data_IF_109104168110
#
_entry.id   IF_109104168110
#
_cell.length_a   1.000
_cell.length_b   1.000
_cell.length_c   1.000
_cell.angle_alpha   90.00
_cell.angle_beta   90.00
_cell.angle_gamma   90.00
#
_symmetry.space_group_name_H-M   'P 1'
#
loop_
_entity.id
_entity.type
_entity.pdbx_description
1 polymer ?
#
# COMPACT_ATOMS: atom_id res chain seq x y z
N UNK A 1 -0.53 4.70 51.23
CA UNK A 1 -1.90 4.93 50.88
C UNK A 1 -2.76 3.76 49.81
N UNK A 2 -2.64 2.46 49.93
CA UNK A 2 -3.08 2.14 48.86
C UNK A 2 -4.95 2.06 48.43
N UNK A 3 -5.77 2.35 47.42
CA UNK A 3 -6.66 2.59 47.74
C UNK A 3 -7.09 1.86 46.40
N UNK A 4 -7.86 0.64 46.71
CA UNK A 4 -8.45 -0.55 45.93
C UNK A 4 -9.98 0.50 45.63
N UNK A 5 -10.70 0.37 44.07
CA UNK A 5 -11.44 -0.03 43.99
C UNK A 5 -11.82 -0.52 42.23
N UNK A 6 -13.28 -1.25 42.73
CA UNK A 6 -13.51 -2.60 41.78
C UNK A 6 -14.22 -2.28 40.25
N UNK A 7 -14.28 -3.54 39.49
CA UNK A 7 -15.04 -3.17 38.31
C UNK A 7 -16.03 -3.27 38.35
N UNK A 8 -16.98 -3.06 36.74
CA UNK A 8 -17.67 -3.44 36.27
C UNK A 8 -19.45 -2.75 35.92
N UNK A 9 -19.30 -2.60 34.37
CA UNK A 9 -20.48 -1.73 33.75
C UNK A 9 -21.98 -2.69 33.36
N UNK A 10 -23.02 -2.05 33.60
CA UNK A 10 -24.35 -2.06 33.43
C UNK A 10 -25.24 -2.18 32.48
N UNK A 11 -26.25 -3.79 31.89
CA UNK A 11 -26.45 -3.50 31.06
C UNK A 11 -28.06 -2.86 31.37
N UNK A 12 -28.59 -2.70 29.47
CA UNK A 12 -29.84 -2.19 30.14
C UNK A 12 -30.47 -2.59 28.87
N UNK A 13 -31.74 -3.41 29.49
CA UNK A 13 -33.05 -4.40 28.68
C UNK A 13 -33.67 -3.36 28.18
N UNK A 14 -34.18 -4.30 26.65
CA UNK A 14 -36.04 -3.75 26.38
C UNK A 14 -35.79 -3.46 25.27
N UNK A 15 -36.84 -3.61 24.38
CA UNK A 15 -38.27 -3.96 24.62
C UNK A 15 -38.60 -4.61 23.17
N UNK A 16 -39.18 -5.53 22.02
CA UNK A 16 -40.25 -5.16 20.67
C UNK A 16 -40.89 -6.68 20.56
N UNK A 17 -42.27 -6.61 20.25
CA UNK A 17 -43.23 -7.24 20.13
C UNK A 17 -43.44 -8.46 19.38
N UNK A 18 -43.96 -9.03 19.80
CA UNK A 18 -44.59 -10.37 18.59
C UNK A 18 -45.61 -9.60 17.60
N UNK A 19 -45.63 -10.55 16.08
CA UNK A 19 -46.32 -11.72 16.24
C UNK A 19 -46.24 -12.36 15.00
N UNK A 20 -46.17 -13.67 15.01
CA UNK A 20 -47.02 -14.50 13.32
C UNK A 20 -45.54 -15.39 12.71
N UNK A 21 -46.09 -16.28 13.11
CA UNK A 21 -45.55 -17.71 12.14
C UNK A 21 -46.27 -18.06 10.37
N UNK A 22 -46.44 -18.95 10.32
CA UNK A 22 -45.65 -20.30 10.13
C UNK A 22 -45.04 -20.90 9.04
N UNK A 23 -44.37 -22.58 9.40
CA UNK A 23 -44.25 -23.23 8.15
C UNK A 23 -43.37 -23.40 7.91
N UNK A 24 -42.21 -24.66 7.88
CA UNK A 24 -42.03 -25.40 7.23
C UNK A 24 -40.60 -26.58 7.16
N UNK A 25 -40.43 -27.04 8.25
CA UNK A 25 -39.11 -28.50 7.99
C UNK A 25 -37.60 -27.59 8.33
N UNK A 26 -37.32 -28.28 9.45
CA UNK A 26 -36.77 -29.54 10.16
C UNK A 26 -35.78 -30.38 9.14
N UNK A 27 -34.58 -30.30 9.70
CA UNK A 27 -33.90 -31.62 9.63
C UNK A 27 -32.70 -31.27 10.19
N UNK A 28 -31.63 -31.86 12.09
CA UNK A 28 -31.23 -30.93 12.67
C UNK A 28 -30.60 -32.66 12.96
N UNK A 29 -28.75 -32.19 12.77
CA UNK A 29 -27.68 -32.72 12.99
C UNK A 29 -27.41 -32.34 14.48
N UNK A 30 -27.38 -33.08 15.73
CA UNK A 30 -27.06 -32.42 17.40
C UNK A 30 -25.72 -32.89 17.55
N UNK A 31 -24.50 -31.43 17.34
CA UNK A 31 -23.25 -31.99 18.27
C UNK A 31 -23.67 -31.89 19.80
N UNK A 32 -22.97 -33.37 20.37
CA UNK A 32 -23.44 -33.43 21.86
C UNK A 32 -21.55 -33.03 22.29
N UNK A 33 -22.08 -31.99 23.26
CA UNK A 33 -20.93 -31.75 24.29
C UNK A 33 -21.08 -32.26 25.95
N UNK A 34 -20.32 -32.98 26.34
CA UNK A 34 -20.13 -33.57 27.93
C UNK A 34 -20.71 -32.65 29.10
N UNK A 35 -21.02 -33.00 30.13
CA UNK A 35 -20.69 -32.77 31.47
C UNK A 35 -20.89 -34.02 32.14
N UNK A 36 -20.41 -34.33 33.71
CA UNK A 36 -19.18 -33.94 34.49
C UNK A 36 -19.21 -35.20 35.24
N UNK A 37 -18.04 -35.19 36.41
CA UNK A 37 -18.08 -35.80 37.15
C UNK A 37 -18.72 -37.87 37.87
N UNK A 38 -17.84 -38.26 38.78
CA UNK A 38 -16.87 -38.01 39.16
C UNK A 38 -16.34 -39.44 40.33
N UNK A 39 -15.20 -39.45 40.61
CA UNK A 39 -14.18 -40.60 42.13
C UNK A 39 -14.39 -42.09 41.76
N UNK A 40 -12.85 -41.75 41.80
CA UNK A 40 -11.86 -42.83 42.43
C UNK A 40 -12.19 -44.40 42.19
N UNK A 41 -10.93 -45.30 42.45
CA UNK A 41 -9.74 -45.17 42.67
C UNK A 41 -8.83 -46.16 42.02
N UNK A 42 -8.05 -46.73 42.44
CA UNK A 42 -6.51 -46.94 41.77
C UNK A 42 -5.90 -48.43 41.59
N UNK A 43 -5.78 -48.54 40.48
CA UNK A 43 -4.23 -49.68 40.42
C UNK A 43 -4.69 -51.42 40.09
N UNK A 44 -4.31 -51.82 38.58
CA UNK A 44 -3.29 -52.93 38.35
C UNK A 44 -3.55 -53.51 37.27
N UNK A 45 -3.30 -53.37 36.08
CA UNK A 45 -2.15 -54.34 36.01
C UNK A 45 -1.29 -54.56 34.43
N UNK A 46 -0.05 -54.40 34.30
CA UNK A 46 0.87 -54.39 33.57
C UNK A 46 0.74 -55.32 32.17
N UNK A 47 0.72 -54.65 31.31
CA UNK A 47 0.87 -55.92 29.92
C UNK A 47 1.97 -55.59 28.95
N UNK A 48 3.17 -55.94 28.92
CA UNK A 48 4.05 -55.50 27.59
C UNK A 48 3.62 -56.37 26.50
N UNK A 49 4.12 -55.65 25.23
CA UNK A 49 4.51 -55.98 24.26
C UNK A 49 5.48 -55.54 22.98
N UNK A 50 6.65 -55.71 23.42
CA UNK A 50 7.26 -56.09 22.21
C UNK A 50 7.42 -56.21 20.50
N UNK A 51 8.07 -55.66 20.61
CA UNK A 51 9.00 -54.57 19.19
C UNK A 51 9.83 -55.92 19.07
N UNK A 52 9.82 -56.56 17.60
CA UNK A 52 10.64 -57.38 16.89
C UNK A 52 11.23 -56.96 16.11
N UNK A 53 12.43 -56.04 16.54
CA UNK A 53 13.63 -55.99 15.79
C UNK A 53 14.14 -56.44 14.20
N UNK A 54 13.44 -56.59 13.39
CA UNK A 54 13.27 -57.32 11.97
C UNK A 54 14.46 -56.58 11.32
N UNK A 55 16.29 -56.50 10.85
CA UNK A 55 17.07 -56.17 10.01
C UNK A 55 16.99 -56.65 9.27
N UNK A 56 16.82 -56.12 7.95
CA UNK A 56 17.20 -56.54 5.94
C UNK A 56 17.75 -55.66 6.02
N UNK A 57 19.35 -56.33 5.36
CA UNK A 57 20.72 -55.61 5.32
C UNK A 57 20.97 -54.77 4.11
N UNK A 58 21.73 -53.72 4.48
CA UNK A 58 22.67 -52.75 3.85
C UNK A 58 22.52 -52.95 2.48
N UNK A 59 22.19 -52.41 1.48
CA UNK A 59 22.83 -52.21 0.19
C UNK A 59 23.38 -51.16 0.02
N UNK A 60 24.85 -51.69 -0.34
CA UNK A 60 25.83 -49.97 -0.38
C UNK A 60 25.31 -48.98 -1.53
N UNK A 61 26.35 -48.04 -0.46
CA UNK A 61 26.77 -47.14 -1.62
C UNK A 61 26.06 -47.02 -3.28
N UNK A 62 25.76 -45.54 -3.38
CA UNK A 62 25.97 -45.49 -4.70
C UNK A 62 24.60 -44.42 -5.77
N UNK A 63 24.64 -43.52 -4.87
CA UNK A 63 24.25 -42.46 -6.12
C UNK A 63 23.35 -41.29 -4.94
N UNK A 64 24.79 -40.48 -4.23
CA UNK A 64 24.63 -38.70 -4.13
C UNK A 64 23.90 -38.15 -5.30
N UNK A 65 22.86 -38.35 -5.25
CA UNK A 65 21.92 -37.34 -6.04
C UNK A 65 22.01 -36.30 -6.54
N UNK A 66 22.78 -36.00 -7.45
CA UNK A 66 23.65 -34.86 -7.76
C UNK A 66 23.21 -33.68 -7.24
N UNK A 67 23.39 -33.01 -6.17
CA UNK A 67 23.10 -31.81 -5.49
C UNK A 67 22.91 -31.07 -6.45
N UNK A 68 21.53 -30.82 -7.25
CA UNK A 68 21.17 -29.87 -8.22
C UNK A 68 22.03 -28.88 -8.20
N UNK A 69 22.96 -28.77 -9.15
CA UNK A 69 23.81 -27.36 -8.73
C UNK A 69 22.59 -25.97 -8.50
N UNK A 70 22.90 -26.01 -7.48
CA UNK A 70 22.21 -25.14 -7.19
C UNK A 70 21.55 -23.20 -8.37
N UNK A 71 21.09 -23.81 -8.72
CA UNK A 71 20.97 -22.78 -9.90
C UNK A 71 20.48 -21.67 -9.92
N UNK A 72 21.65 -20.79 -10.16
CA UNK A 72 22.00 -19.23 -9.82
C UNK A 72 20.76 -18.61 -9.79
N UNK A 73 20.45 -17.44 -8.65
CA UNK A 73 18.89 -17.55 -8.86
C UNK A 73 18.71 -16.16 -9.91
N UNK A 74 19.82 -15.60 -10.57
CA UNK A 74 19.41 -14.76 -11.58
C UNK A 74 18.80 -15.85 -12.97
N UNK A 75 19.63 -16.99 -13.15
CA UNK A 75 19.22 -17.42 -14.27
C UNK A 75 17.94 -17.87 -14.36
N UNK A 76 16.84 -18.31 -13.10
CA UNK A 76 15.69 -18.33 -13.24
C UNK A 76 14.69 -17.28 -13.03
N UNK A 77 15.35 -15.79 -13.11
CA UNK A 77 14.78 -14.61 -13.24
C UNK A 77 14.47 -13.84 -14.65
N UNK A 78 13.31 -13.23 -15.27
CA UNK A 78 13.38 -12.15 -15.80
C UNK A 78 13.07 -10.56 -15.60
N UNK A 79 13.53 -10.29 -16.30
CA UNK A 79 13.55 -8.61 -15.97
C UNK A 79 12.38 -8.16 -17.26
N UNK A 80 11.15 -7.08 -16.24
CA UNK A 80 10.47 -6.33 -16.33
C UNK A 80 10.72 -4.97 -16.29
N UNK A 81 9.56 -4.19 -17.27
CA UNK A 81 10.17 -2.47 -17.45
C UNK A 81 8.55 -1.54 -16.31
N UNK A 82 8.79 -1.32 -15.56
CA UNK A 82 7.21 -0.69 -14.80
C UNK A 82 7.27 0.55 -15.48
N UNK A 83 6.06 0.89 -16.02
CA UNK A 83 4.97 1.76 -16.98
C UNK A 83 4.16 2.54 -16.38
N UNK A 84 4.37 3.62 -15.88
CA UNK A 84 3.82 5.06 -15.12
C UNK A 84 2.44 5.36 -16.61
N UNK A 85 1.57 5.68 -15.45
CA UNK A 85 0.56 6.50 -16.40
C UNK A 85 1.04 7.46 -16.91
N UNK A 86 0.37 8.11 -18.48
CA UNK A 86 0.27 9.14 -19.16
C UNK A 86 1.46 10.30 -18.55
N UNK A 87 0.23 10.59 -17.75
CA UNK A 87 0.19 12.18 -17.06
C UNK A 87 1.51 12.42 -16.11
N UNK A 88 2.74 11.64 -16.47
CA UNK A 88 4.07 11.80 -15.94
C UNK A 88 4.83 11.79 -17.44
N UNK A 89 6.06 12.31 -17.06
CA UNK A 89 7.15 12.71 -18.23
C UNK A 89 7.85 11.30 -18.59
N UNK A 90 8.69 10.51 -17.33
CA UNK A 90 8.93 9.66 -17.46
C UNK A 90 8.66 8.05 -17.07
N UNK A 91 7.81 7.42 -18.04
CA UNK A 91 7.20 6.61 -18.44
C UNK A 91 7.68 5.22 -17.72
N UNK A 92 8.79 5.06 -18.04
CA UNK A 92 9.54 3.61 -17.59
C UNK A 92 10.54 4.29 -16.57
N UNK A 93 10.29 3.79 -15.03
CA UNK A 93 11.00 4.58 -14.11
C UNK A 93 11.32 3.43 -13.41
N UNK A 94 11.27 2.22 -13.40
CA UNK A 94 11.79 1.48 -12.75
C UNK A 94 11.93 -0.44 -13.60
N UNK A 95 12.75 -1.03 -12.85
CA UNK A 95 13.05 -2.34 -13.52
C UNK A 95 12.03 -3.16 -12.40
N UNK A 96 12.22 -3.97 -12.54
CA UNK A 96 11.85 -5.21 -11.83
C UNK A 96 12.33 -6.91 -12.28
N UNK A 97 12.62 -7.76 -11.20
CA UNK A 97 12.53 -9.09 -11.39
C UNK A 97 11.59 -9.74 -11.14
N UNK A 98 10.69 -10.92 -11.61
CA UNK A 98 9.88 -12.14 -11.06
C UNK A 98 10.90 -13.28 -11.94
N UNK A 99 10.79 -14.36 -11.12
CA UNK A 99 10.80 -15.60 -11.29
C UNK A 99 10.04 -15.78 -13.25
N UNK A 100 10.54 -16.57 -13.72
CA UNK A 100 9.92 -17.47 -14.66
C UNK A 100 8.80 -17.87 -14.76
N UNK A 101 8.03 -18.35 -15.47
CA UNK A 101 7.08 -18.80 -15.70
C UNK A 101 7.13 -20.30 -14.73
N UNK A 102 6.85 -21.01 -14.59
CA UNK A 102 6.93 -22.80 -14.72
C UNK A 102 5.83 -23.77 -13.40
N UNK A 103 5.29 -24.33 -14.93
CA UNK A 103 4.14 -25.03 -14.60
C UNK A 103 2.83 -24.00 -14.31
N UNK A 104 2.31 -24.11 -13.00
CA UNK A 104 0.84 -23.70 -13.02
C UNK A 104 1.44 -22.25 -12.22
N UNK A 105 2.78 -21.90 -12.00
CA UNK A 105 3.37 -20.43 -11.45
C UNK A 105 3.45 -19.44 -12.52
N UNK A 106 2.11 -18.36 -13.11
CA UNK A 106 2.25 -17.69 -13.98
C UNK A 106 3.36 -16.15 -12.99
N UNK A 107 3.60 -15.77 -13.79
CA UNK A 107 5.22 -14.74 -13.53
C UNK A 107 4.54 -13.12 -13.16
N UNK A 108 2.62 -13.40 -14.30
CA UNK A 108 2.16 -12.40 -14.21
C UNK A 108 1.19 -12.20 -12.94
N UNK A 109 0.52 -13.46 -12.19
CA UNK A 109 -0.59 -13.09 -11.09
C UNK A 109 0.35 -12.71 -9.78
N UNK A 110 2.15 -13.00 -9.91
CA UNK A 110 2.97 -12.52 -8.93
C UNK A 110 3.47 -11.08 -8.82
N UNK A 111 3.43 -10.24 -10.23
CA UNK A 111 3.81 -9.19 -10.68
C UNK A 111 2.02 -8.04 -10.17
N UNK A 112 1.27 -8.42 -10.82
CA UNK A 112 -0.02 -7.88 -9.98
C UNK A 112 -0.15 -7.92 -8.47
N UNK A 113 -0.71 -5.87 -8.45
CA UNK A 113 -0.54 -5.95 -7.12
C UNK A 113 0.81 -5.36 -6.05
N UNK A 114 1.49 -5.66 -6.88
CA UNK A 114 2.87 -4.92 -6.27
C UNK A 114 2.74 -3.78 -6.35
N UNK A 115 3.31 -3.01 -5.21
CA UNK A 115 3.27 -1.49 -4.78
C UNK A 115 4.54 -0.88 -5.19
N UNK A 116 4.86 -0.15 -6.49
CA UNK A 116 6.31 0.28 -6.62
C UNK A 116 6.07 1.64 -5.66
N UNK A 117 7.43 2.09 -5.49
CA UNK A 117 7.52 3.79 -4.58
C UNK A 117 8.63 4.72 -5.66
N UNK A 118 8.12 5.71 -5.98
CA UNK A 118 8.98 6.22 -7.26
C UNK A 118 9.05 7.68 -6.31
N UNK A 119 9.69 8.61 -6.38
CA UNK A 119 10.39 10.39 -6.20
C UNK A 119 9.09 10.90 -7.33
N UNK A 120 8.44 12.09 -7.34
CA UNK A 120 7.52 12.80 -7.69
C UNK A 120 8.64 13.42 -8.71
N UNK A 121 10.09 14.09 -8.52
CA UNK A 121 11.05 15.30 -9.31
C UNK A 121 11.35 14.07 -10.29
N UNK A 122 11.88 12.46 -9.95
CA UNK A 122 12.30 11.51 -11.21
C UNK A 122 10.97 11.08 -11.94
N UNK A 123 10.38 10.88 -11.80
CA UNK A 123 9.08 11.15 -12.66
C UNK A 123 8.96 12.32 -13.77
N UNK A 124 8.92 13.54 -13.50
CA UNK A 124 8.68 14.46 -14.06
C UNK A 124 9.50 15.13 -14.60
N UNK A 125 11.19 14.64 -14.47
CA UNK A 125 12.14 15.64 -14.64
C UNK A 125 12.25 17.06 -14.20
N UNK A 126 11.38 17.47 -13.57
CA UNK A 126 11.95 18.58 -13.08
C UNK A 126 12.66 19.11 -12.15
N UNK A 127 13.53 19.97 -11.96
CA UNK A 127 14.76 20.33 -11.67
C UNK A 127 14.12 21.10 -10.24
N UNK A 128 13.08 21.07 -9.83
CA UNK A 128 12.56 21.96 -9.26
C UNK A 128 12.35 21.33 -7.49
N UNK A 129 12.87 21.66 -6.07
CA UNK A 129 13.24 20.95 -5.08
C UNK A 129 11.54 21.18 -4.33
N UNK A 130 10.78 21.82 -5.07
CA UNK A 130 9.36 21.80 -4.53
C UNK A 130 8.87 20.57 -4.71
N UNK A 131 9.13 19.74 -5.24
CA UNK A 131 8.90 17.90 -5.65
C UNK A 131 9.67 16.84 -5.46
N UNK A 132 10.33 17.25 -4.89
CA UNK A 132 11.48 15.97 -4.73
C UNK A 132 11.15 15.50 -2.93
N UNK A 133 10.17 15.95 -2.18
CA UNK A 133 9.72 15.35 -0.59
C UNK A 133 8.49 14.96 -1.81
N UNK A 134 8.01 14.30 -2.09
CA UNK A 134 6.93 13.87 -2.67
C UNK A 134 7.47 12.32 -3.16
N UNK A 135 6.77 11.49 -2.22
CA UNK A 135 6.91 10.18 -3.01
C UNK A 135 5.54 9.36 -3.27
N UNK A 136 5.50 8.89 -4.52
CA UNK A 136 4.08 8.24 -5.39
C UNK A 136 4.35 7.05 -5.20
N UNK A 137 3.45 6.36 -4.82
CA UNK A 137 3.09 4.84 -4.95
C UNK A 137 2.08 4.33 -6.22
N UNK A 138 2.33 3.20 -6.67
CA UNK A 138 1.70 2.81 -8.07
C UNK A 138 1.71 1.50 -7.72
N UNK A 139 0.68 1.08 -7.92
CA UNK A 139 0.08 -0.50 -7.96
C UNK A 139 0.07 -0.88 -9.35
N UNK A 140 0.99 -2.23 -9.73
CA UNK A 140 0.61 -3.17 -11.07
C UNK A 140 -1.20 -3.85 -10.88
N UNK A 141 -1.46 -3.22 -12.44
CA UNK A 141 -2.70 -3.53 -12.58
C UNK A 141 -2.62 -5.02 -13.75
N UNK A 142 -2.15 -4.63 -14.70
CA UNK A 142 -1.85 -5.71 -15.58
C UNK A 142 -0.35 -6.07 -16.67
N UNK A 143 0.04 -6.53 -16.84
CA UNK A 143 1.35 -7.38 -17.46
C UNK A 143 0.91 -7.13 -19.13
N UNK A 144 1.86 -6.67 -20.07
CA UNK A 144 1.96 -6.46 -21.23
C UNK A 144 3.16 -6.71 -21.80
N UNK A 145 3.26 -7.92 -21.98
CA UNK A 145 4.74 -8.52 -22.41
C UNK A 145 5.99 -8.46 -21.29
N UNK A 146 6.66 -7.43 -21.68
CA UNK A 146 7.44 -7.41 -20.53
C UNK A 146 7.27 -5.84 -19.33
N UNK A 147 6.34 -5.05 -20.40
CA UNK A 147 5.95 -4.02 -19.70
C UNK A 147 4.66 -4.38 -18.71
N UNK A 148 4.94 -3.48 -17.67
CA UNK A 148 3.73 -3.52 -16.61
C UNK A 148 2.88 -2.31 -16.43
N UNK A 149 2.17 -2.13 -16.67
CA UNK A 149 1.01 -1.20 -16.49
C UNK A 149 0.16 -0.56 -15.10
N UNK A 150 0.76 0.29 -14.85
CA UNK A 150 0.66 0.83 -13.20
C UNK A 150 -0.55 2.07 -12.92
N UNK A 151 -1.13 1.34 -12.37
CA UNK A 151 -1.89 2.69 -11.49
C UNK A 151 -1.82 3.10 -10.03
N UNK A 152 -2.38 5.09 -10.17
CA UNK A 152 -1.81 5.18 -9.09
C UNK A 152 -2.53 4.75 -7.79
N UNK A 153 -1.78 4.70 -6.33
CA UNK A 153 -2.25 3.96 -5.00
C UNK A 153 -2.07 5.38 -3.90
N UNK A 154 -1.26 5.72 -4.11
CA UNK A 154 -0.73 6.64 -2.83
C UNK A 154 -0.37 7.76 -3.29
N UNK A 155 0.18 8.57 -2.55
CA UNK A 155 0.99 9.77 -2.59
C UNK A 155 0.93 10.17 -1.26
N UNK A 156 2.66 10.71 -1.12
CA UNK A 156 3.13 10.89 0.71
C UNK A 156 4.50 11.60 0.60
N UNK A 157 3.86 12.79 1.54
CA UNK A 157 5.98 13.51 1.68
C UNK A 157 6.26 12.76 2.33
N UNK A 158 7.59 13.14 2.15
CA UNK A 158 8.67 12.53 3.55
C UNK A 158 9.02 12.86 4.38
N UNK A 159 10.01 12.06 5.55
CA UNK A 159 8.98 12.40 6.98
C UNK A 159 10.07 13.53 7.71
N UNK A 160 10.95 13.77 6.57
CA UNK A 160 12.22 15.02 6.93
C UNK A 160 11.64 16.47 6.44
N UNK A 161 10.91 16.33 5.03
CA UNK A 161 10.20 17.88 5.28
C UNK A 161 8.79 17.81 5.94
N UNK A 162 8.10 17.05 6.93
CA UNK A 162 6.90 17.04 7.65
C UNK A 162 7.67 17.60 9.12
N UNK A 163 8.61 17.56 9.33
CA UNK A 163 9.74 17.45 10.64
C UNK A 163 10.11 19.01 10.38
N UNK A 164 10.44 19.34 9.12
CA UNK A 164 11.16 20.78 9.14
C UNK A 164 9.88 21.67 9.13
N UNK A 165 8.77 21.11 8.58
CA UNK A 165 7.62 22.20 8.31
C UNK A 165 6.79 22.34 10.07
N UNK A 166 7.29 21.42 11.00
CA UNK A 166 6.54 21.76 12.26
C UNK A 166 7.69 23.14 13.18
N UNK A 167 6.89 24.07 13.57
CA UNK A 167 7.82 25.06 14.07
C UNK A 167 6.73 25.44 15.14
N UNK A 168 7.71 25.54 16.63
CA UNK A 168 6.82 25.59 18.07
C UNK A 168 6.50 26.87 17.96
N UNK A 169 5.60 27.16 18.78
CA UNK A 169 4.89 29.05 19.34
C UNK A 169 3.94 29.01 18.26
N UNK A 170 3.20 28.19 17.00
CA UNK A 170 2.45 27.76 16.21
C UNK A 170 1.43 26.41 16.45
N UNK A 171 0.50 27.39 15.34
CA UNK A 171 -0.68 26.03 15.75
C UNK A 171 -0.97 25.24 14.82
N UNK A 172 -0.72 23.70 14.65
CA UNK A 172 -0.88 22.94 13.79
C UNK A 172 -2.65 22.77 13.28
N UNK A 173 -2.71 22.69 12.13
CA UNK A 173 -3.86 22.23 11.30
C UNK A 173 -4.46 21.35 10.50
N UNK A 174 -4.61 20.20 11.30
CA UNK A 174 -4.80 18.60 10.67
C UNK A 174 -6.62 18.66 10.00
N UNK A 175 -6.55 18.18 8.30
CA UNK A 175 -7.54 17.93 8.52
C UNK A 175 -7.65 16.42 7.41
N UNK A 176 -8.76 15.67 7.71
CA UNK A 176 -8.79 14.25 7.09
C UNK A 176 -10.04 14.40 6.08
N UNK A 177 -10.24 14.20 4.65
CA UNK A 177 -11.20 14.49 3.85
C UNK A 177 -10.89 13.02 2.71
N UNK A 178 -12.51 12.50 3.18
CA UNK A 178 -12.98 11.55 1.99
C UNK A 178 -13.15 11.76 0.74
N UNK A 179 -13.01 11.90 -0.67
CA UNK A 179 -13.84 12.51 -1.77
C UNK A 179 -14.42 11.19 -2.57
N UNK A 180 -14.73 10.93 -3.78
CA UNK A 180 -15.28 9.64 -4.56
C UNK A 180 -14.84 10.68 -6.11
N UNK A 181 -14.18 10.02 -7.15
CA UNK A 181 -13.83 10.79 -8.10
C UNK A 181 -15.16 9.98 -8.84
N UNK A 182 -15.39 10.70 -10.24
CA UNK A 182 -16.13 10.15 -11.05
C UNK A 182 -15.76 9.12 -11.16
N UNK A 183 -14.84 8.43 -11.69
CA UNK A 183 -14.40 6.82 -11.87
C UNK A 183 -14.90 5.98 -10.80
N UNK A 184 -15.36 6.40 -9.67
CA UNK A 184 -15.43 5.48 -8.80
C UNK A 184 -14.33 5.13 -7.89
N UNK A 185 -13.50 5.74 -8.23
CA UNK A 185 -12.64 5.68 -6.64
C UNK A 185 -12.54 6.60 -5.31
N UNK A 186 -12.55 5.90 -4.29
CA UNK A 186 -12.54 6.66 -3.41
C UNK A 186 -10.87 7.02 -2.36
N UNK A 187 -10.60 8.02 -2.26
CA UNK A 187 -9.53 9.04 -2.00
C UNK A 187 -9.54 9.62 -0.52
N UNK A 188 -8.92 9.07 0.51
CA UNK A 188 -8.69 9.51 1.33
C UNK A 188 -7.27 11.01 1.26
N UNK A 189 -7.28 12.26 1.37
CA UNK A 189 -6.05 12.95 1.61
C UNK A 189 -6.41 13.58 2.91
N UNK A 190 -5.11 14.00 3.20
CA UNK A 190 -4.25 14.54 5.07
C UNK A 190 -3.97 15.33 4.29
N UNK A 191 -4.59 16.88 4.62
CA UNK A 191 -3.90 18.13 4.55
C UNK A 191 -3.55 18.35 5.80
N UNK A 192 -2.04 19.13 5.93
CA UNK A 192 -1.77 19.69 6.92
C UNK A 192 -1.60 21.33 6.81
N UNK A 193 -1.73 22.18 7.74
CA UNK A 193 -1.21 23.89 7.55
C UNK A 193 -0.89 24.01 8.73
N UNK A 194 0.01 25.28 8.57
CA UNK A 194 0.78 25.95 9.64
C UNK A 194 0.44 27.61 9.64
N UNK A 195 -0.16 27.97 10.96
CA UNK A 195 -0.26 29.32 11.04
C UNK A 195 1.10 30.16 11.15
N UNK A 196 1.05 31.24 10.33
CA UNK A 196 1.98 32.23 10.67
C UNK A 196 1.66 33.38 11.08
N UNK A 197 2.92 34.03 12.32
CA UNK A 197 2.53 35.17 12.51
C UNK A 197 2.79 36.51 11.60
N UNK A 198 1.56 37.27 11.93
CA UNK A 198 1.64 38.54 10.46
C UNK A 198 2.80 39.55 10.83
N UNK A 199 3.44 40.46 9.47
CA UNK A 199 4.09 41.28 10.17
C UNK A 199 4.04 42.09 11.39
N UNK A 200 3.04 42.47 11.30
CA UNK A 200 2.89 43.71 12.56
C UNK A 200 2.18 43.43 14.05
N UNK A 201 2.68 41.75 14.05
CA UNK A 201 2.19 41.58 15.22
C UNK A 201 3.15 41.26 16.43
N UNK A 202 2.83 42.24 17.47
CA UNK A 202 3.41 42.13 18.63
C UNK A 202 3.47 40.62 19.37
N UNK A 203 3.07 39.93 19.56
CA UNK A 203 3.12 38.86 20.66
C UNK A 203 3.92 37.82 19.83
N UNK A 204 4.94 37.04 20.56
CA UNK A 204 4.98 36.31 20.22
C UNK A 204 4.76 34.78 19.09
N UNK A 205 3.51 34.39 19.69
CA UNK A 205 3.06 33.51 19.47
C UNK A 205 1.69 33.52 18.42
N UNK A 206 1.79 32.61 17.59
CA UNK A 206 0.75 32.37 15.83
C UNK A 206 -0.51 31.47 16.27
N UNK A 207 -1.15 31.38 17.58
CA UNK A 207 -1.68 30.48 18.18
C UNK A 207 -3.60 30.89 17.40
N UNK A 208 -4.40 29.95 16.71
CA UNK A 208 -5.40 30.08 16.16
C UNK A 208 -6.36 29.85 17.26
N UNK A 209 -7.77 30.53 17.42
CA UNK A 209 -8.81 30.15 18.34
C UNK A 209 -9.17 28.91 17.73
N UNK A 210 -9.93 27.69 18.12
CA UNK A 210 -10.46 26.57 18.41
C UNK A 210 -11.59 26.79 17.17
N UNK A 211 -12.34 27.41 16.83
CA UNK A 211 -13.74 28.36 16.50
C UNK A 211 -12.76 28.10 14.80
N UNK A 212 -11.93 29.40 14.55
CA UNK A 212 -10.92 29.46 13.35
C UNK A 212 -10.46 28.12 12.84
N UNK A 213 -9.96 27.31 13.91
CA UNK A 213 -9.42 26.00 13.46
C UNK A 213 -10.53 25.44 12.13
N UNK A 214 -11.67 24.94 13.46
CA UNK A 214 -13.22 24.42 12.98
C UNK A 214 -13.82 24.86 11.62
N UNK A 215 -12.93 26.26 11.31
CA UNK A 215 -13.53 26.95 10.26
C UNK A 215 -12.96 26.57 9.23
N UNK A 216 -11.85 26.55 8.70
CA UNK A 216 -10.64 26.23 8.11
C UNK A 216 -11.00 24.68 7.90
N UNK A 217 -11.22 23.87 8.66
CA UNK A 217 -11.11 22.31 8.19
C UNK A 217 -12.32 22.23 7.39
N UNK A 218 -13.43 22.77 7.87
CA UNK A 218 -14.25 22.87 7.12
C UNK A 218 -14.20 23.53 5.54
N UNK A 219 -13.87 24.01 5.68
CA UNK A 219 -13.26 25.08 4.27
C UNK A 219 -12.73 24.09 3.24
N UNK A 220 -11.38 23.64 3.62
CA UNK A 220 -10.65 22.56 2.91
C UNK A 220 -11.40 21.30 2.68
N UNK A 221 -12.28 20.72 3.71
CA UNK A 221 -13.22 19.54 3.31
C UNK A 221 -14.21 19.87 2.07
N UNK A 222 -14.82 20.67 2.25
CA UNK A 222 -15.53 21.38 1.22
C UNK A 222 -14.92 21.60 -0.24
N UNK A 223 -13.83 22.64 -0.47
CA UNK A 223 -13.25 22.89 -1.15
C UNK A 223 -12.83 21.31 -1.84
N UNK A 224 -12.17 20.65 -1.50
CA UNK A 224 -11.41 19.42 -2.00
C UNK A 224 -12.54 18.51 -2.45
N UNK A 225 -13.68 18.07 -1.74
CA UNK A 225 -15.32 17.30 -2.25
C UNK A 225 -15.06 17.65 -3.29
N UNK A 226 -15.69 19.19 -3.58
CA UNK A 226 -16.19 19.66 -4.70
C UNK A 226 -15.44 19.73 -6.24
N UNK A 227 -14.10 19.82 -5.95
CA UNK A 227 -13.45 19.80 -6.52
C UNK A 227 -12.43 18.56 -7.33
N UNK A 228 -12.69 17.44 -6.09
CA UNK A 228 -12.46 15.79 -7.11
C UNK A 228 -13.57 15.23 -6.94
N UNK A 229 -14.70 15.55 -6.69
CA UNK A 229 -15.75 14.69 -7.32
C UNK A 229 -16.24 14.80 -8.65
N UNK A 230 -16.38 16.16 -9.36
CA UNK A 230 -15.90 16.36 -10.63
C UNK A 230 -14.83 15.56 -11.65
N UNK A 231 -13.66 15.38 -11.37
CA UNK A 231 -12.15 14.81 -11.81
C UNK A 231 -12.07 13.52 -11.98
N UNK A 232 -11.56 12.89 -13.11
CA UNK A 232 -11.25 11.76 -12.95
C UNK A 232 -9.97 11.29 -12.44
N UNK A 233 -9.38 9.85 -12.00
CA UNK A 233 -8.42 9.80 -11.56
C UNK A 233 -7.08 10.34 -11.76
N UNK A 234 -6.98 10.05 -13.04
CA UNK A 234 -5.79 10.73 -13.94
C UNK A 234 -5.97 12.36 -13.93
N UNK A 235 -6.58 13.03 -13.61
CA UNK A 235 -6.60 14.34 -13.95
C UNK A 235 -6.62 14.94 -12.12
N UNK A 236 -7.11 14.04 -11.40
CA UNK A 236 -7.04 14.55 -10.05
C UNK A 236 -4.97 14.17 -9.23
N UNK A 237 -4.70 13.83 -9.96
CA UNK A 237 -3.14 13.30 -9.74
C UNK A 237 -2.78 14.29 -10.40
N UNK A 238 -3.03 14.70 -11.69
CA UNK A 238 -2.10 15.90 -12.32
C UNK A 238 -2.60 17.23 -11.58
N UNK A 239 -3.53 17.04 -11.20
CA UNK A 239 -4.26 18.34 -9.72
C UNK A 239 -3.29 18.57 -8.54
N UNK A 240 -3.32 17.23 -8.12
CA UNK A 240 -1.91 16.79 -6.87
C UNK A 240 -0.61 17.13 -7.34
N UNK A 241 0.08 16.78 -8.64
CA UNK A 241 1.20 16.99 -9.40
C UNK A 241 1.60 17.86 -8.99
N UNK A 242 1.03 18.71 -9.70
CA UNK A 242 1.67 20.08 -10.24
C UNK A 242 0.87 21.29 -8.98
N UNK A 243 0.63 20.66 -7.63
CA UNK A 243 0.01 21.73 -6.77
C UNK A 243 -0.67 22.56 -7.03
N UNK A 244 -1.75 22.53 -7.71
CA UNK A 244 -3.13 23.43 -8.25
C UNK A 244 -4.21 23.14 -6.87
N UNK A 245 -3.89 22.36 -6.83
CA UNK A 245 -4.82 21.98 -5.36
C UNK A 245 -4.73 22.67 -4.25
N UNK A 246 -3.21 22.49 -4.04
CA UNK A 246 -2.50 23.40 -3.02
C UNK A 246 -2.82 25.14 -2.94
N UNK A 247 -2.50 25.68 -4.24
CA UNK A 247 -2.31 26.40 -4.07
C UNK A 247 -3.61 27.21 -4.16
N UNK A 248 -4.85 26.90 -4.62
CA UNK A 248 -6.28 27.41 -4.50
C UNK A 248 -7.26 26.62 -2.75
N UNK A 249 -6.54 26.22 -2.40
CA UNK A 249 -7.17 25.82 -0.73
C UNK A 249 -6.28 26.93 -0.40
N UNK A 250 -4.77 27.27 -0.24
CA UNK A 250 -4.24 28.53 0.22
C UNK A 250 -4.76 29.78 0.44
N UNK A 251 -5.27 30.43 -1.10
CA UNK A 251 -5.83 31.37 -1.29
C UNK A 251 -7.24 31.92 -0.67
N UNK A 252 -7.50 30.21 -0.65
CA UNK A 252 -9.25 30.64 0.04
C UNK A 252 -9.44 30.06 1.89
N UNK A 253 -8.57 30.14 2.30
CA UNK A 253 -8.38 29.72 3.59
C UNK A 253 -7.64 30.61 4.31
N UNK A 254 -6.52 31.27 3.50
CA UNK A 254 -5.52 32.82 4.00
C UNK A 254 -6.84 34.14 4.49
N UNK A 255 -7.40 34.27 4.37
CA UNK A 255 -8.43 35.10 4.69
C UNK A 255 -8.97 34.91 5.84
N UNK A 256 -9.06 33.25 6.60
CA UNK A 256 -9.55 33.24 7.80
C UNK A 256 -8.40 33.37 8.80
N UNK A 257 -7.37 32.43 8.55
CA UNK A 257 -6.27 33.15 9.35
C UNK A 257 -5.33 32.68 8.59
N UNK A 258 -3.85 33.70 8.93
CA UNK A 258 -2.60 33.81 7.97
C UNK A 258 -2.36 32.32 8.57
N UNK A 259 -1.86 31.37 7.12
CA UNK A 259 -1.26 30.47 6.88
C UNK A 259 0.25 30.54 5.80
N UNK A 260 1.27 29.69 7.16
CA UNK A 260 2.70 30.09 6.37
C UNK A 260 2.45 28.82 5.36
N UNK A 261 1.86 27.81 5.78
CA UNK A 261 2.06 26.99 4.31
C UNK A 261 0.28 25.81 4.81
N UNK A 262 0.44 25.22 3.57
CA UNK A 262 -0.45 24.53 3.35
C UNK A 262 -0.28 23.45 2.71
N UNK A 263 -0.02 21.74 3.05
CA UNK A 263 0.45 20.88 1.81
C UNK A 263 -0.64 19.79 2.52
N UNK A 264 -0.63 19.32 1.28
CA UNK A 264 -1.39 17.67 0.82
C UNK A 264 0.02 17.13 1.53
N UNK A 265 0.03 16.25 3.26
CA UNK A 265 0.50 15.36 3.77
C UNK A 265 0.66 13.85 2.78
N UNK A 266 -0.18 13.35 2.81
CA UNK A 266 -0.60 11.59 2.29
C UNK A 266 -2.18 11.72 1.46
N UNK A 267 -2.32 11.32 0.13
CA UNK A 267 -3.23 10.54 -0.66
C UNK A 267 -2.99 9.30 -0.07
N UNK A 268 -4.31 8.41 0.01
CA UNK A 268 -4.48 7.05 -0.30
C UNK A 268 -5.72 6.86 -1.00
N UNK A 269 -6.22 6.12 -1.97
CA UNK A 269 -6.84 5.12 -2.26
C UNK A 269 -7.36 3.82 -1.49
N UNK A 270 -8.38 4.71 -0.86
CA UNK A 270 -9.26 3.26 -0.20
C UNK A 270 -10.08 2.42 -0.87
N UNK A 271 -10.63 2.54 -2.04
CA UNK A 271 -11.38 1.88 -2.34
C UNK A 271 -11.04 2.23 -3.97
N UNK A 272 -10.69 0.69 -5.20
CA UNK A 272 -10.63 0.49 -6.29
C UNK A 272 -11.95 -0.03 -7.01
N UNK A 273 -12.63 1.06 -8.00
CA UNK A 273 -13.29 0.24 -8.66
C UNK A 273 -12.84 -0.81 -9.74
N UNK A 274 -13.90 -1.58 -10.37
CA UNK A 274 -13.47 -3.28 -10.47
C UNK A 274 -12.93 -2.44 -11.86
N UNK A 275 -11.94 -3.76 -11.85
CA UNK A 275 -10.82 -3.41 -13.04
C UNK A 275 -11.34 -3.87 -14.39
N UNK A 276 -11.24 -2.80 -15.65
CA UNK A 276 -11.40 -2.72 -16.63
C UNK A 276 -10.29 -2.03 -17.51
N UNK A 277 -9.71 -3.36 -18.59
CA UNK A 277 -8.63 -3.15 -19.49
C UNK A 277 -9.08 -1.68 -19.96
N UNK A 278 -10.12 -1.02 -20.38
CA UNK A 278 -9.97 -0.12 -21.37
C UNK A 278 -9.72 0.92 -20.97
N UNK A 279 -9.87 0.95 -19.61
CA UNK A 279 -9.99 2.21 -18.45
C UNK A 279 -8.59 2.17 -18.43
N UNK A 280 -7.65 1.45 -18.49
CA UNK A 280 -6.32 1.27 -18.23
C UNK A 280 -5.44 1.90 -18.97
N UNK A 281 -5.55 1.19 -20.18
CA UNK A 281 -5.10 1.36 -21.58
C UNK A 281 -4.96 2.84 -22.34
N UNK A 282 -6.62 3.56 -21.77
CA UNK A 282 -6.96 4.88 -21.81
C UNK A 282 -6.13 5.31 -21.09
N UNK A 283 -5.76 5.34 -19.75
CA UNK A 283 -5.10 5.74 -18.62
C UNK A 283 -3.16 5.83 -19.24
N UNK A 284 -2.86 4.63 -19.75
CA UNK A 284 -1.33 4.87 -20.60
C UNK A 284 -1.43 5.29 -22.08
N UNK A 285 -2.21 5.47 -22.83
CA UNK A 285 -2.33 6.03 -24.29
C UNK A 285 -1.33 4.80 -24.89
N UNK A 286 -0.60 5.19 -25.86
CA UNK A 286 0.49 4.61 -26.61
C UNK A 286 1.54 3.87 -25.70
N UNK A 287 2.00 2.54 -25.26
CA UNK A 287 2.70 1.85 -24.45
C UNK A 287 4.40 2.07 -25.05
N UNK A 288 5.35 2.73 -23.96
CA UNK A 288 7.05 2.46 -25.18
C UNK A 288 7.05 0.89 -24.70
N UNK A 289 7.90 0.86 -26.29
CA UNK A 289 8.62 -0.32 -26.08
C UNK A 289 9.60 -1.17 -25.13
N UNK A 290 9.40 -2.33 -24.86
CA UNK A 290 10.49 -2.21 -23.69
C UNK A 290 11.57 -2.65 -24.06
N UNK A 291 12.63 -1.89 -23.27
CA UNK A 291 13.74 -2.25 -23.86
C UNK A 291 14.64 -4.18 -23.71
N UNK A 292 14.13 -5.06 -22.89
CA UNK A 292 14.44 -5.98 -22.46
C UNK A 292 13.05 -7.20 -23.65
N UNK A 293 12.67 -6.59 -24.85
CA UNK A 293 11.60 -6.97 -26.10
C UNK A 293 12.58 -7.22 -26.89
N UNK A 294 13.51 -6.64 -27.44
CA UNK A 294 14.64 -7.04 -28.35
C UNK A 294 15.74 -8.39 -26.75
N UNK A 295 15.76 -9.32 -28.45
CA UNK A 295 16.84 -10.45 -27.85
C UNK A 295 18.11 -9.93 -27.51
N UNK A 296 18.94 -10.06 -26.02
CA UNK A 296 19.81 -9.83 -25.52
C UNK A 296 20.82 -10.53 -26.96
N UNK A 297 21.43 -9.68 -27.78
CA UNK A 297 23.17 -10.38 -28.57
C UNK A 297 23.64 -10.07 -26.60
N UNK A 298 23.76 -11.72 -26.03
CA UNK A 298 24.52 -12.33 -25.68
C UNK A 298 26.20 -11.89 -25.94
N UNK A 299 26.92 -10.58 -25.91
CA UNK A 299 27.91 -10.29 -25.74
C UNK A 299 28.49 -11.85 -25.31
N UNK A 300 29.25 -12.55 -25.72
CA UNK A 300 30.13 -13.76 -25.19
C UNK A 300 30.96 -13.12 -24.35
N UNK A 301 30.87 -12.85 -22.90
CA UNK A 301 32.41 -12.54 -22.04
C UNK A 301 33.33 -13.67 -22.73
N UNK A 302 34.59 -13.42 -23.69
CA UNK A 302 35.32 -13.83 -23.63
C UNK A 302 36.25 -14.50 -22.51
N UNK A 303 36.34 -15.62 -22.33
CA UNK A 303 37.34 -16.41 -21.74
C UNK A 303 38.36 -15.81 -21.64
N UNK A 304 38.95 -14.95 -20.55
CA UNK A 304 40.63 -14.82 -20.48
C UNK A 304 41.11 -16.37 -20.75
N UNK A 305 42.19 -16.73 -21.22
CA UNK A 305 42.81 -17.69 -21.63
C UNK A 305 43.26 -17.86 -20.00
N UNK A 306 43.91 -19.01 -19.78
CA UNK A 306 43.95 -19.24 -18.27
C UNK A 306 45.62 -19.28 -18.40
N UNK A 307 46.36 -18.66 -17.96
CA UNK A 307 47.59 -18.53 -17.99
C UNK A 307 48.80 -19.76 -17.39
N UNK A 308 48.89 -20.30 -18.54
CA UNK A 308 50.01 -21.84 -17.59
C UNK A 308 50.87 -21.53 -17.44
N UNK A 309 50.76 -22.30 -15.92
CA UNK A 309 51.68 -22.49 -15.38
C UNK A 309 53.04 -22.86 -15.68
N UNK A 310 54.09 -22.18 -16.77
CA UNK A 310 55.30 -22.79 -16.74
C UNK A 310 55.95 -22.95 -15.42
N UNK A 311 56.99 -24.13 -15.42
CA UNK A 311 57.92 -24.61 -14.58
C UNK A 311 58.91 -23.71 -13.74
#
# INVERSE_FOLDING_TARGET
>A
MYIYICYKPFCVIGMFHTVDAPSYYFILIPLCCCFFGGGTCARTHRRKEVMTLGKNKRISKGGKRGKKKAQETMSRKEWYDVVAPKNFEVRQFGKTICNKTQGTKIAADYLRGRVYESNLADLNKTQGDDDAYRKVKFVVQEVQGRNLLTQFHSMEMTSDRVYFLLRKWCTTIEAAVEAKTADGYTLRLFVIAFTKKQSNQLSKNCYAKTRLVKWVRHRITNLIRQRLSKVNINEAVTLLTRNILRDRLAKRCNPIVPLRDLRIRKVKVVRTPRFDAQALLNAHGEIPASAEGEARVVEEAQEAPAAEATA
#
